data_IF_858468199656
#
_entry.id   IF_858468199656
#
_cell.length_a   1.000
_cell.length_b   1.000
_cell.length_c   1.000
_cell.angle_alpha   90.00
_cell.angle_beta   90.00
_cell.angle_gamma   90.00
#
_symmetry.space_group_name_H-M   'P 1'
#
loop_
_entity.id
_entity.type
_entity.pdbx_description
1 polymer ?
#
# COMPACT_ATOMS: atom_id res chain seq x y z
N UNK A 1 -17.75 -2.72 3.52
CA UNK A 1 -17.22 -3.48 4.49
C UNK A 1 -15.31 -3.39 4.17
N UNK A 2 -15.23 -2.13 3.24
CA UNK A 2 -13.68 -1.75 3.37
C UNK A 2 -13.65 -0.81 4.27
N UNK A 3 -14.86 0.47 4.08
CA UNK A 3 -15.06 1.70 5.97
C UNK A 3 -14.47 0.82 6.91
N UNK A 4 -15.71 -0.17 7.18
CA UNK A 4 -15.17 -1.11 8.62
C UNK A 4 -14.07 -1.49 8.74
N UNK A 5 -13.14 -2.09 7.80
CA UNK A 5 -11.99 -2.19 7.99
C UNK A 5 -10.56 -1.09 8.44
N UNK A 6 -10.91 0.26 7.91
CA UNK A 6 -10.37 1.38 7.78
C UNK A 6 -10.90 1.46 9.48
N UNK A 7 -12.42 1.90 9.41
CA UNK A 7 -12.79 2.17 10.86
C UNK A 7 -11.89 1.54 12.20
N UNK A 8 -12.17 0.30 11.94
CA UNK A 8 -11.63 -0.60 12.81
C UNK A 8 -9.57 -0.78 12.90
N UNK A 9 -8.80 -1.04 12.32
CA UNK A 9 -7.67 -0.11 12.04
C UNK A 9 -7.40 0.84 12.46
N UNK A 10 -8.12 2.05 12.34
CA UNK A 10 -8.20 3.24 13.15
C UNK A 10 -8.51 3.48 14.64
N UNK A 11 -9.42 2.60 14.92
CA UNK A 11 -9.84 1.90 16.45
C UNK A 11 -8.57 1.28 16.94
N UNK A 12 -7.90 0.10 16.36
CA UNK A 12 -6.80 -0.14 16.75
C UNK A 12 -5.49 0.81 17.06
N UNK A 13 -5.66 1.67 16.02
CA UNK A 13 -4.39 2.88 16.50
C UNK A 13 -4.61 3.87 17.43
N UNK A 14 -5.72 3.66 18.06
CA UNK A 14 -6.02 4.42 19.10
C UNK A 14 -6.45 4.17 20.29
N UNK A 15 -6.04 2.80 20.47
CA UNK A 15 -6.58 1.40 21.26
C UNK A 15 -7.78 1.67 21.98
N UNK A 16 -8.70 1.64 21.33
CA UNK A 16 -10.31 1.29 21.22
C UNK A 16 -10.79 0.01 20.24
N UNK A 17 -10.26 -0.81 21.11
CA UNK A 17 -9.78 -2.38 21.38
C UNK A 17 -11.32 -2.84 20.98
N UNK A 18 -12.44 -2.50 21.80
CA UNK A 18 -14.03 -3.15 21.76
C UNK A 18 -14.23 -2.43 20.19
N UNK A 19 -14.29 -1.31 19.76
CA UNK A 19 -14.61 -0.91 18.26
C UNK A 19 -13.93 -1.63 17.16
N UNK A 20 -12.87 -1.99 17.29
CA UNK A 20 -12.46 -2.80 16.87
C UNK A 20 -12.63 -4.30 16.32
N UNK A 21 -13.31 -4.73 17.49
CA UNK A 21 -14.01 -6.15 17.47
C UNK A 21 -15.38 -6.04 17.14
N UNK A 22 -15.89 -5.46 17.44
CA UNK A 22 -17.05 -4.75 16.70
C UNK A 22 -17.41 -4.68 15.05
N UNK A 23 -16.41 -3.46 14.63
CA UNK A 23 -15.93 -3.71 12.80
C UNK A 23 -15.56 -5.13 12.84
N UNK A 24 -15.04 -5.92 13.52
CA UNK A 24 -14.32 -7.25 13.14
C UNK A 24 -15.39 -8.04 12.45
N UNK A 25 -16.30 -7.93 13.81
CA UNK A 25 -17.35 -8.87 13.83
C UNK A 25 -18.44 -8.57 12.86
N UNK A 26 -18.91 -8.02 12.49
CA UNK A 26 -19.82 -7.28 11.31
C UNK A 26 -18.91 -7.48 9.69
N UNK A 27 -17.85 -7.57 9.77
CA UNK A 27 -17.31 -7.76 8.74
C UNK A 27 -17.43 -9.44 8.60
N UNK A 28 -16.95 -10.12 9.38
CA UNK A 28 -16.65 -11.69 9.48
C UNK A 28 -18.69 -12.01 9.12
N UNK A 29 -19.94 -11.49 9.57
CA UNK A 29 -20.91 -11.81 9.65
C UNK A 29 -21.31 -11.57 7.92
N UNK A 30 -20.83 -10.96 7.39
CA UNK A 30 -20.51 -10.73 5.71
C UNK A 30 -19.66 -11.42 4.99
N UNK A 31 -18.97 -12.21 5.59
CA UNK A 31 -17.94 -12.59 5.04
C UNK A 31 -18.24 -13.60 3.46
N UNK A 32 -19.40 -14.35 3.55
CA UNK A 32 -19.57 -15.14 2.81
C UNK A 32 -20.74 -14.40 2.04
N UNK A 33 -21.03 -13.08 1.94
CA UNK A 33 -21.79 -12.47 1.29
C UNK A 33 -20.64 -11.20 0.50
N UNK A 34 -19.50 -11.32 0.71
CA UNK A 34 -18.43 -10.15 -0.09
C UNK A 34 -18.02 -10.65 -1.66
N UNK A 35 -18.21 -9.79 -2.56
CA UNK A 35 -18.16 -10.12 -3.55
C UNK A 35 -16.06 -10.18 -3.97
N UNK A 36 -15.73 -11.03 -4.83
CA UNK A 36 -14.06 -10.62 -4.34
C UNK A 36 -13.54 -9.71 -5.27
N UNK A 37 -12.96 -8.52 -4.29
CA UNK A 37 -12.16 -7.64 -4.91
C UNK A 37 -10.65 -7.39 -4.49
N UNK A 38 -9.32 -7.62 -5.45
CA UNK A 38 -8.03 -7.49 -4.18
C UNK A 38 -8.19 -6.45 -3.58
N UNK A 39 -8.13 -5.00 -3.66
CA UNK A 39 -8.07 -4.22 -2.68
C UNK A 39 -8.73 -4.12 -1.38
N UNK A 40 -9.95 -4.78 -1.48
CA UNK A 40 -10.91 -5.01 -0.29
C UNK A 40 -10.34 -6.30 0.69
N UNK A 41 -10.10 -7.49 -0.08
CA UNK A 41 -9.56 -8.71 0.53
C UNK A 41 -8.51 -8.38 1.41
N UNK A 42 -7.60 -7.70 0.69
CA UNK A 42 -6.10 -7.17 1.06
C UNK A 42 -6.61 -6.45 2.56
N UNK A 43 -7.05 -5.46 2.37
CA UNK A 43 -7.31 -4.27 3.29
C UNK A 43 -7.99 -5.26 4.62
N UNK A 44 -9.21 -5.94 4.55
CA UNK A 44 -9.91 -6.96 5.32
C UNK A 44 -8.85 -7.77 6.14
N UNK A 45 -8.11 -8.76 5.41
CA UNK A 45 -7.00 -9.63 5.61
C UNK A 45 -6.28 -9.09 6.76
N UNK A 46 -5.34 -7.46 6.01
CA UNK A 46 -4.64 -6.94 7.37
C UNK A 46 -5.71 -6.44 8.29
N UNK A 47 -6.34 -5.86 8.79
CA UNK A 47 -6.82 -5.46 10.11
C UNK A 47 -7.65 -7.15 10.49
N UNK A 48 -7.91 -7.83 9.91
CA UNK A 48 -7.90 -8.89 10.92
C UNK A 48 -6.81 -9.71 11.49
N UNK A 49 -5.27 -9.46 10.33
CA UNK A 49 -4.02 -9.94 10.90
C UNK A 49 -3.80 -8.89 11.99
N UNK A 50 -4.32 -7.54 12.28
CA UNK A 50 -3.45 -7.23 13.34
C UNK A 50 -4.49 -6.99 14.33
N UNK A 51 -5.82 -7.33 13.94
CA UNK A 51 -6.83 -7.84 15.36
C UNK A 51 -6.90 -9.10 15.69
N UNK A 52 -6.06 -10.22 15.45
CA UNK A 52 -5.97 -11.61 15.72
C UNK A 52 -4.82 -11.31 16.98
N UNK A 53 -3.95 -10.03 17.17
CA UNK A 53 -3.25 -9.52 18.42
C UNK A 53 -4.59 -9.41 19.61
N UNK A 54 -5.52 -9.05 19.75
CA UNK A 54 -6.54 -8.47 20.62
C UNK A 54 -7.49 -9.99 20.75
N UNK A 55 -8.05 -10.73 19.32
CA UNK A 55 -8.64 -11.96 19.43
C UNK A 55 -8.15 -12.87 18.96
N UNK A 56 -7.79 -14.28 18.75
CA UNK A 56 -7.21 -14.96 17.66
C UNK A 56 -7.63 -15.60 16.74
N UNK A 57 -9.21 -15.33 17.19
CA UNK A 57 -10.32 -16.08 16.12
C UNK A 57 -10.58 -15.54 14.77
N UNK A 58 -9.78 -13.93 14.61
CA UNK A 58 -9.30 -13.26 13.62
C UNK A 58 -8.24 -13.95 12.50
N UNK A 59 -7.42 -14.72 13.27
CA UNK A 59 -6.08 -15.19 12.64
C UNK A 59 -6.70 -15.99 11.22
N UNK A 60 -7.21 -16.89 11.83
CA UNK A 60 -7.95 -17.60 10.30
C UNK A 60 -8.35 -16.94 9.08
N UNK A 61 -9.76 -16.05 9.68
CA UNK A 61 -10.07 -15.18 8.24
C UNK A 61 -8.98 -14.54 8.00
N UNK A 62 -7.89 -14.23 8.51
CA UNK A 62 -7.05 -13.34 7.46
C UNK A 62 -5.97 -13.62 7.06
N UNK A 63 -5.72 -15.58 7.19
CA UNK A 63 -4.85 -16.03 6.38
C UNK A 63 -6.02 -16.53 5.25
N UNK A 64 -7.60 -16.76 5.12
CA UNK A 64 -8.10 -17.10 4.00
C UNK A 64 -7.92 -15.89 3.01
N UNK A 65 -8.44 -14.94 3.80
CA UNK A 65 -8.28 -13.36 2.94
C UNK A 65 -6.90 -13.30 1.68
N UNK A 66 -6.27 -13.49 2.76
CA UNK A 66 -4.84 -13.57 2.02
C UNK A 66 -4.22 -14.87 0.70
N UNK A 67 -4.50 -15.64 1.33
CA UNK A 67 -4.50 -17.18 0.34
C UNK A 67 -5.78 -16.66 -1.16
N UNK A 68 -6.64 -16.16 -0.81
CA UNK A 68 -7.39 -16.19 -1.79
C UNK A 68 -7.34 -14.72 -2.93
N UNK A 69 -6.50 -14.02 -2.23
CA UNK A 69 -6.03 -12.64 -3.03
C UNK A 69 -4.80 -12.83 -3.46
N UNK A 70 -3.90 -14.24 -3.18
CA UNK A 70 -2.66 -14.28 -3.61
C UNK A 70 -3.02 -15.48 -4.53
N UNK A 71 -4.15 -16.11 -4.63
CA UNK A 71 -4.17 -17.45 -5.94
C UNK A 71 -5.11 -16.38 -7.07
N UNK A 72 -5.26 -15.01 -6.87
CA UNK A 72 -5.82 -13.94 -7.81
C UNK A 72 -5.00 -13.48 -8.35
N UNK A 73 -3.88 -13.24 -7.84
CA UNK A 73 -2.46 -12.63 -8.48
C UNK A 73 -1.81 -13.54 -8.76
N UNK A 74 -1.36 -14.96 -8.70
CA UNK A 74 -1.09 -15.45 -8.68
C UNK A 74 -1.68 -15.81 -10.77
N UNK A 75 -2.77 -16.12 -10.95
CA UNK A 75 -3.42 -16.67 -12.01
C UNK A 75 -3.81 -15.37 -12.68
N UNK A 76 -3.88 -13.96 -12.64
CA UNK A 76 -4.18 -12.91 -13.15
C UNK A 76 -2.73 -12.64 -13.82
N UNK A 77 -1.84 -12.36 -13.22
CA UNK A 77 -0.34 -12.31 -13.71
C UNK A 77 0.03 -13.22 -14.36
N UNK A 78 -0.26 -14.80 -14.12
CA UNK A 78 0.01 -15.71 -15.29
C UNK A 78 -0.56 -15.94 -16.51
N UNK A 79 -1.76 -15.16 -16.65
CA UNK A 79 -2.70 -15.17 -17.72
C UNK A 79 -2.12 -13.88 -18.26
N UNK A 80 -1.66 -13.02 -17.64
CA UNK A 80 -1.00 -11.69 -17.87
C UNK A 80 -2.90 -10.44 -18.54
N UNK A 81 -3.66 -10.69 -17.35
CA UNK A 81 -4.65 -9.45 -17.49
C UNK A 81 -4.26 -8.71 -16.64
N UNK A 82 -5.22 -7.97 -17.58
CA UNK A 82 -4.61 -5.97 -17.62
C UNK A 82 -4.93 -5.97 -15.43
N UNK A 83 -3.97 -5.23 -14.94
CA UNK A 83 -4.08 -5.38 -13.57
C UNK A 83 -3.49 -4.41 -12.70
N UNK A 84 -4.50 -3.19 -11.82
CA UNK A 84 -4.10 -1.98 -11.48
C UNK A 84 -2.72 -2.56 -10.38
N UNK A 85 -1.61 -1.34 -10.69
CA UNK A 85 -1.09 -2.01 -10.10
C UNK A 85 -0.96 -1.93 -8.17
N UNK A 86 -1.17 -0.86 -8.20
CA UNK A 86 -2.05 0.02 -7.04
C UNK A 86 -2.89 -1.22 -5.79
N UNK A 87 -3.39 -1.79 -6.45
CA UNK A 87 -4.67 -2.92 -6.38
C UNK A 87 -3.84 -3.90 -5.46
N UNK A 88 -3.03 -4.64 -6.11
CA UNK A 88 -2.11 -5.46 -5.69
C UNK A 88 -1.07 -5.34 -4.62
N UNK A 89 -0.67 -3.84 -4.41
CA UNK A 89 0.42 -3.15 -3.53
C UNK A 89 -0.42 -3.54 -2.59
N UNK A 90 -1.48 -3.39 -2.05
CA UNK A 90 -1.94 -3.70 -0.55
C UNK A 90 -1.84 -5.01 -0.28
N UNK A 91 -1.78 -6.19 -0.86
CA UNK A 91 -1.28 -7.50 -0.63
C UNK A 91 0.09 -7.59 -0.01
N UNK A 92 0.99 -7.05 -0.28
CA UNK A 92 2.33 -6.60 0.29
C UNK A 92 2.10 -6.41 1.54
N UNK A 93 1.71 -5.68 1.71
CA UNK A 93 0.90 -4.81 3.28
C UNK A 93 0.67 -6.13 4.40
N UNK A 94 -0.41 -6.91 3.39
CA UNK A 94 -0.99 -7.94 4.37
C UNK A 94 -0.32 -9.23 4.52
N UNK A 95 1.00 -9.59 3.41
CA UNK A 95 1.40 -10.26 3.75
C UNK A 95 2.65 -10.41 4.72
N UNK A 96 3.44 -8.47 4.48
CA UNK A 96 4.28 -8.26 5.72
C UNK A 96 3.64 -8.35 7.23
N UNK A 97 2.53 -8.52 7.45
CA UNK A 97 1.82 -8.23 8.51
C UNK A 97 1.35 -9.83 9.21
N UNK A 98 0.84 -10.78 7.90
CA UNK A 98 1.48 -11.71 9.02
C UNK A 98 2.44 -12.43 8.69
N UNK A 99 3.04 -12.27 7.99
CA UNK A 99 5.04 -12.80 8.72
C UNK A 99 5.41 -12.09 10.22
N UNK A 100 5.03 -11.08 10.06
CA UNK A 100 5.47 -10.16 11.16
C UNK A 100 5.10 -10.83 12.47
N UNK A 101 3.78 -11.44 12.57
CA UNK A 101 2.67 -11.99 13.19
C UNK A 101 3.11 -13.23 13.51
N UNK A 102 3.27 -14.57 12.17
CA UNK A 102 3.43 -16.03 12.20
C UNK A 102 4.91 -15.82 12.46
N UNK A 103 5.56 -15.29 11.95
CA UNK A 103 7.20 -15.32 11.44
C UNK A 103 7.56 -16.65 10.61
N UNK A 104 6.45 -16.35 9.50
CA UNK A 104 6.37 -17.77 8.87
C UNK A 104 7.04 -16.89 7.34
N UNK A 105 7.96 -17.77 6.86
CA UNK A 105 9.12 -17.20 5.35
C UNK A 105 7.90 -17.23 4.56
N UNK A 106 6.98 -17.83 3.77
CA UNK A 106 6.13 -18.25 3.03
C UNK A 106 5.73 -17.08 3.14
N UNK A 107 5.09 -15.82 3.89
CA UNK A 107 4.19 -14.78 3.57
C UNK A 107 5.46 -13.84 3.12
N UNK A 108 6.79 -13.94 3.87
CA UNK A 108 7.98 -12.66 2.93
C UNK A 108 8.12 -13.34 1.81
N UNK A 109 8.03 -14.38 1.20
CA UNK A 109 8.43 -14.40 0.14
C UNK A 109 7.08 -14.05 -1.33
N UNK A 110 5.70 -14.38 -0.76
CA UNK A 110 4.86 -13.50 -1.27
C UNK A 110 4.87 -12.29 -1.51
N UNK A 111 5.16 -11.56 -0.66
CA UNK A 111 5.30 -10.06 -0.56
C UNK A 111 6.50 -9.65 -1.32
N UNK A 112 7.51 -10.57 -1.37
CA UNK A 112 8.55 -10.34 -2.37
C UNK A 112 7.87 -10.54 -3.80
N UNK A 113 7.88 -11.62 -3.99
CA UNK A 113 7.15 -12.10 -5.61
C UNK A 113 6.20 -11.00 -6.04
N UNK A 114 5.69 -10.11 -5.25
CA UNK A 114 4.48 -9.03 -5.79
C UNK A 114 5.44 -7.58 -5.94
N UNK A 115 6.24 -7.39 -5.06
CA UNK A 115 7.46 -6.41 -5.40
C UNK A 115 7.87 -6.22 -6.96
N UNK A 116 8.33 -7.65 -6.88
CA UNK A 116 9.31 -7.56 -8.00
C UNK A 116 8.73 -7.76 -9.19
N UNK A 117 7.26 -8.14 -9.26
CA UNK A 117 6.43 -7.71 -10.33
C UNK A 117 6.14 -5.97 -9.91
N UNK A 118 5.75 -5.48 -9.25
CA UNK A 118 5.77 -4.22 -9.12
C UNK A 118 7.03 -3.18 -9.59
N UNK A 119 7.94 -3.45 -9.03
CA UNK A 119 9.36 -2.61 -9.85
C UNK A 119 9.31 -3.33 -11.13
N UNK A 120 8.71 -4.22 -12.18
CA UNK A 120 9.16 -4.37 -13.23
C UNK A 120 8.25 -3.37 -14.14
N UNK A 121 7.59 -2.17 -12.99
CA UNK A 121 6.77 -1.43 -14.15
C UNK A 121 7.10 0.22 -13.35
N UNK A 122 8.17 -0.06 -12.95
CA UNK A 122 8.71 1.49 -12.90
C UNK A 122 9.21 2.46 -14.22
N UNK A 123 8.92 3.01 -14.14
CA UNK A 123 9.23 3.93 -15.26
C UNK A 123 10.85 5.07 -14.72
N UNK A 124 11.91 5.07 -16.37
CA UNK A 124 12.73 5.30 -15.48
C UNK A 124 13.35 6.90 -14.55
N UNK A 125 11.86 7.82 -14.65
CA UNK A 125 11.71 9.06 -13.17
C UNK A 125 11.02 8.69 -12.50
N UNK A 126 10.83 7.20 -12.06
CA UNK A 126 10.43 6.51 -10.87
C UNK A 126 9.00 6.53 -10.81
N UNK A 127 8.48 6.86 -11.38
CA UNK A 127 6.63 7.01 -10.89
C UNK A 127 6.79 5.02 -11.64
N UNK A 128 5.47 4.76 -11.21
CA UNK A 128 4.73 3.38 -11.39
C UNK A 128 3.50 4.02 -12.50
N UNK A 129 3.67 2.94 -13.69
CA UNK A 129 1.94 2.64 -14.45
C UNK A 129 1.11 2.35 -13.72
N UNK A 130 -0.11 2.94 -14.33
CA UNK A 130 -1.44 2.53 -13.63
C UNK A 130 -1.77 1.29 -13.53
N UNK A 131 -1.52 0.32 -14.62
CA UNK A 131 -1.54 -0.80 -14.79
C UNK A 131 -0.47 -1.55 -15.93
N UNK A 132 -0.57 -2.75 -15.71
CA UNK A 132 0.32 -3.79 -16.10
C UNK A 132 0.47 -3.36 -17.65
N UNK A 133 -0.35 -2.61 -18.24
CA UNK A 133 -0.40 -2.39 -19.69
C UNK A 133 1.41 -2.08 -20.34
N UNK A 134 1.42 -2.46 -21.15
CA UNK A 134 3.21 -2.24 -21.91
C UNK A 134 3.13 -0.83 -22.73
N UNK A 135 1.45 -0.41 -22.90
CA UNK A 135 1.15 0.48 -23.80
C UNK A 135 0.47 1.61 -23.33
N UNK A 136 0.28 1.63 -22.07
CA UNK A 136 0.18 2.61 -21.32
C UNK A 136 1.49 3.57 -20.48
N UNK A 137 1.47 4.54 -20.41
CA UNK A 137 2.57 5.39 -19.45
C UNK A 137 1.26 6.20 -18.41
N UNK A 138 0.38 6.05 -18.45
CA UNK A 138 -0.91 6.29 -17.62
C UNK A 138 0.10 6.22 -15.99
N UNK A 139 0.09 7.45 -15.39
CA UNK A 139 0.81 7.73 -14.17
C UNK A 139 0.35 8.24 -13.20
N UNK A 140 0.33 8.35 -11.73
CA UNK A 140 -0.74 8.69 -10.88
C UNK A 140 -0.52 8.84 -9.59
N UNK A 141 0.00 9.90 -9.16
CA UNK A 141 -0.08 10.06 -7.08
C UNK A 141 0.01 9.13 -6.16
N UNK A 142 -1.41 8.67 -6.21
CA UNK A 142 -2.12 7.58 -5.15
C UNK A 142 -1.04 6.23 -5.73
N UNK A 143 -1.34 5.81 -7.10
CA UNK A 143 -0.39 4.55 -7.37
C UNK A 143 1.06 4.63 -7.35
N UNK A 144 1.58 6.01 -7.24
CA UNK A 144 3.08 5.80 -7.19
C UNK A 144 3.33 5.74 -5.56
N UNK A 145 2.39 6.35 -4.28
CA UNK A 145 2.66 6.55 -2.99
C UNK A 145 2.50 5.42 -2.57
N UNK A 146 1.77 4.07 -3.02
CA UNK A 146 0.84 3.11 -2.31
C UNK A 146 2.03 2.46 -2.54
N UNK A 147 2.81 2.09 -3.71
CA UNK A 147 3.84 1.32 -4.49
C UNK A 147 5.10 1.81 -3.48
N UNK A 148 4.97 3.03 -3.23
CA UNK A 148 6.62 3.37 -2.43
C UNK A 148 6.17 3.43 -1.24
N UNK A 149 5.39 3.47 -0.43
CA UNK A 149 4.81 2.98 0.95
C UNK A 149 5.18 1.28 1.04
N UNK A 150 4.61 0.41 0.52
CA UNK A 150 5.19 -1.06 0.66
C UNK A 150 6.91 -1.37 0.55
N UNK A 151 6.96 -0.64 -0.69
CA UNK A 151 8.84 -1.00 -0.72
C UNK A 151 9.44 0.14 -0.18
N UNK A 152 8.91 0.98 0.82
CA UNK A 152 9.57 1.54 2.04
C UNK A 152 9.56 0.71 3.07
N UNK A 153 8.76 -0.17 3.01
CA UNK A 153 8.24 -1.83 4.15
C UNK A 153 9.11 -2.52 4.21
N UNK A 154 9.15 -3.01 2.88
CA UNK A 154 9.95 -4.55 2.53
C UNK A 154 11.59 -4.30 2.53
N UNK A 155 11.57 -2.81 2.28
CA UNK A 155 13.34 -2.42 2.17
C UNK A 155 13.36 -2.64 3.58
N UNK A 156 13.01 -1.87 4.94
CA UNK A 156 13.72 -1.85 5.94
C UNK A 156 13.55 -3.35 6.38
N UNK A 157 12.61 -4.19 6.45
CA UNK A 157 12.17 -5.18 6.89
C UNK A 157 13.74 -6.43 6.61
N UNK A 158 13.50 -6.12 5.21
CA UNK A 158 15.03 -6.77 4.82
C UNK A 158 15.97 -6.60 4.85
N UNK A 159 16.71 -5.45 5.66
CA UNK A 159 17.61 -4.71 5.97
C UNK A 159 17.77 -5.28 7.82
N UNK A 160 16.41 -5.47 8.37
CA UNK A 160 16.57 -6.05 9.53
C UNK A 160 17.03 -7.40 9.90
N UNK A 161 16.38 -8.25 9.17
CA UNK A 161 16.76 -9.49 8.51
C UNK A 161 17.54 -10.21 8.32
N UNK A 162 18.79 -9.53 7.25
CA UNK A 162 19.73 -9.67 6.56
C UNK A 162 19.46 -10.11 5.72
N UNK A 163 18.05 -9.93 5.02
CA UNK A 163 17.36 -10.68 4.08
C UNK A 163 18.30 -10.75 2.37
N UNK A 164 17.52 -11.42 1.50
CA UNK A 164 18.15 -11.74 0.59
C UNK A 164 18.06 -10.81 -0.58
N UNK A 165 17.27 -9.54 -0.64
CA UNK A 165 17.25 -8.92 -1.23
C UNK A 165 18.11 -7.72 -1.62
N UNK A 166 18.45 -7.16 -3.16
CA UNK A 166 19.28 -6.42 -3.95
C UNK A 166 19.29 -5.33 -3.17
N UNK A 167 19.21 -4.76 -1.98
CA UNK A 167 19.17 -3.60 -0.92
C UNK A 167 19.25 -2.28 -1.96
N UNK A 168 20.62 -2.63 -2.73
CA UNK A 168 21.19 -1.52 -3.52
C UNK A 168 20.33 -0.79 -4.52
N UNK A 169 19.23 -1.67 -5.40
CA UNK A 169 18.48 -1.80 -6.36
C UNK A 169 17.09 -1.13 -5.70
N UNK A 170 16.82 -1.84 -4.88
CA UNK A 170 15.55 -1.33 -3.97
C UNK A 170 15.33 0.26 -3.33
N UNK A 171 16.85 0.22 -2.68
CA UNK A 171 17.07 1.89 -2.27
C UNK A 171 17.11 2.75 -3.80
N UNK A 172 18.01 2.67 -4.41
CA UNK A 172 17.40 3.31 -5.93
C UNK A 172 16.28 3.20 -6.50
N UNK A 173 15.38 2.28 -6.83
CA UNK A 173 13.75 2.45 -7.10
C UNK A 173 13.33 3.12 -6.21
N UNK A 174 12.96 3.46 -4.56
CA UNK A 174 12.51 3.43 -3.50
C UNK A 174 12.90 5.32 -3.68
N UNK A 175 13.99 5.78 -4.05
CA UNK A 175 14.28 7.23 -4.24
C UNK A 175 13.75 7.96 -5.10
N UNK A 176 13.69 7.43 -6.46
CA UNK A 176 12.95 7.77 -8.06
C UNK A 176 11.84 7.85 -7.67
N UNK A 177 10.71 7.08 -6.65
CA UNK A 177 9.63 7.15 -6.69
C UNK A 177 9.41 8.07 -5.38
N UNK A 178 10.16 8.39 -4.55
CA UNK A 178 10.33 9.41 -3.73
C UNK A 178 10.40 11.13 -4.26
N UNK A 179 11.54 11.09 -5.22
CA UNK A 179 11.65 12.27 -5.81
C UNK A 179 10.64 12.32 -7.10
N UNK A 180 10.28 11.76 -7.58
CA UNK A 180 9.02 11.79 -8.50
C UNK A 180 7.34 12.40 -7.53
N UNK A 181 7.18 11.40 -6.37
CA UNK A 181 6.44 12.01 -5.98
C UNK A 181 6.48 13.72 -5.18
N UNK A 182 7.70 14.09 -4.65
CA UNK A 182 8.18 15.58 -4.70
C UNK A 182 7.77 16.51 -5.29
N UNK A 183 8.33 16.04 -7.06
CA UNK A 183 7.78 16.99 -8.03
C UNK A 183 6.40 16.82 -8.22
N UNK A 184 5.40 15.99 -7.48
CA UNK A 184 4.39 16.38 -7.63
C UNK A 184 3.04 16.82 -6.88
N UNK A 185 4.11 17.12 -5.26
CA UNK A 185 3.53 17.98 -4.35
C UNK A 185 3.63 19.78 -5.06
N UNK A 186 2.50 20.10 -4.00
CA UNK A 186 1.94 21.32 -4.57
C UNK A 186 3.43 22.05 -3.39
N UNK A 187 3.60 23.19 -4.52
CA UNK A 187 4.56 24.11 -3.59
C UNK A 187 4.78 25.48 -3.86
N UNK A 188 5.15 26.08 -2.89
CA UNK A 188 4.87 28.10 -4.00
C UNK A 188 5.25 28.30 -5.14
N UNK A 189 6.39 27.78 -5.57
CA UNK A 189 6.77 27.95 -7.06
C UNK A 189 6.24 27.49 -7.59
N UNK A 190 5.57 25.94 -7.95
CA UNK A 190 4.55 25.12 -8.83
C UNK A 190 3.09 25.48 -8.87
N UNK A 191 2.69 26.45 -7.87
CA UNK A 191 1.24 26.66 -7.64
C UNK A 191 0.84 28.36 -7.97
N UNK A 192 1.25 28.79 -9.09
CA UNK A 192 0.96 29.81 -9.66
C UNK A 192 -0.47 30.16 -9.85
N UNK A 193 -1.04 28.83 -10.58
CA UNK A 193 -1.89 28.80 -11.37
C UNK A 193 -3.43 28.76 -9.91
N UNK A 194 -2.96 28.71 -8.94
CA UNK A 194 -4.16 28.20 -7.45
C UNK A 194 -4.40 30.00 -7.40
N UNK A 195 -5.20 30.31 -6.96
CA UNK A 195 -5.77 31.66 -6.34
C UNK A 195 -4.84 31.81 -5.20
N UNK A 196 -4.54 33.32 -4.96
CA UNK A 196 -3.70 33.43 -3.80
C UNK A 196 -4.84 32.97 -2.45
N UNK A 197 -6.02 33.51 -2.28
CA UNK A 197 -7.02 33.10 -0.97
C UNK A 197 -6.87 31.35 -0.72
N UNK A 198 -6.45 30.19 -1.54
CA UNK A 198 -6.51 28.72 -1.79
C UNK A 198 -5.23 28.45 -1.13
N UNK A 199 -3.83 29.09 -1.79
CA UNK A 199 -2.46 28.70 -1.52
C UNK A 199 -2.48 27.58 -0.27
N UNK A 200 -2.42 28.42 0.74
CA UNK A 200 -2.38 27.74 2.12
C UNK A 200 -2.84 26.27 2.42
N UNK A 201 -4.32 26.15 1.54
CA UNK A 201 -5.38 24.88 1.48
C UNK A 201 -4.43 24.12 0.48
N UNK A 202 -3.76 23.91 0.03
CA UNK A 202 -3.18 23.32 -1.08
C UNK A 202 -1.49 22.81 -1.04
N UNK A 203 -0.85 23.56 -0.51
CA UNK A 203 0.51 23.67 -0.50
C UNK A 203 0.72 22.54 0.42
N UNK A 204 1.58 21.68 0.25
CA UNK A 204 2.06 20.50 0.62
C UNK A 204 1.08 19.09 0.08
N UNK A 205 -0.05 19.07 -0.75
CA UNK A 205 -0.69 18.17 -1.19
C UNK A 205 -0.20 18.06 -2.45
N UNK A 206 -0.59 16.82 -3.34
CA UNK A 206 -0.31 16.55 -3.93
C UNK A 206 -1.15 16.71 -5.15
N UNK A 207 -0.61 16.66 -6.66
CA UNK A 207 -1.37 16.56 -8.06
C UNK A 207 -2.30 15.07 -7.67
N UNK A 208 -3.31 15.03 -8.62
CA UNK A 208 -3.73 13.43 -9.06
C UNK A 208 -2.89 12.97 -10.03
N UNK A 209 -2.39 13.45 -11.25
CA UNK A 209 -1.28 13.21 -12.20
C UNK A 209 -0.94 14.59 -12.84
N UNK A 210 0.10 14.35 -13.69
CA UNK A 210 0.67 15.86 -15.15
C UNK A 210 -0.61 16.19 -15.25
N UNK A 211 -1.62 15.77 -15.87
CA UNK A 211 -2.72 16.71 -16.70
C UNK A 211 -3.73 17.05 -15.67
N UNK A 212 -4.09 15.94 -14.67
CA UNK A 212 -5.51 16.06 -13.45
C UNK A 212 -4.39 17.04 -12.52
N UNK A 213 -4.58 18.47 -12.01
CA UNK A 213 -4.02 19.23 -10.73
C UNK A 213 -5.35 19.06 -9.27
N UNK A 214 -6.34 18.07 -9.69
CA UNK A 214 -7.07 18.47 -8.40
C UNK A 214 -6.18 18.01 -7.04
N UNK A 215 -6.13 18.63 -5.86
CA UNK A 215 -5.34 17.97 -4.49
C UNK A 215 -6.15 16.76 -4.04
N UNK A 216 -5.00 15.54 -4.69
CA UNK A 216 -5.63 14.09 -3.87
C UNK A 216 -5.01 13.99 -2.10
N UNK A 217 -6.07 14.08 -1.25
CA UNK A 217 -5.21 12.94 -0.35
C UNK A 217 -5.19 12.03 0.58
N UNK A 218 -5.81 11.00 -0.62
CA UNK A 218 -5.29 10.14 -0.13
C UNK A 218 -4.24 9.20 -0.88
N UNK A 219 -3.37 10.21 -1.53
CA UNK A 219 -1.94 10.08 -2.10
C UNK A 219 -0.78 10.78 -1.04
N UNK A 220 -1.22 12.09 -0.02
CA UNK A 220 -0.55 12.65 0.98
C UNK A 220 -0.45 10.99 2.25
N UNK A 221 -1.21 10.68 2.23
CA UNK A 221 -1.28 9.74 3.97
C UNK A 221 -0.50 8.30 3.09
N UNK A 222 -0.24 7.77 1.78
CA UNK A 222 0.34 6.68 1.73
C UNK A 222 2.19 7.52 1.43
N UNK A 223 2.13 8.75 0.68
CA UNK A 223 3.43 9.66 0.72
C UNK A 223 4.36 9.16 2.18
N UNK A 224 3.43 9.97 3.65
CA UNK A 224 3.68 10.44 4.92
C UNK A 224 3.80 9.11 5.13
N UNK A 225 2.98 7.87 5.06
CA UNK A 225 3.14 6.52 5.74
C UNK A 225 4.42 6.00 5.49
N UNK A 226 4.93 5.98 4.26
CA UNK A 226 6.18 5.20 3.39
C UNK A 226 7.22 6.40 3.77
N UNK A 227 7.35 7.70 3.97
CA UNK A 227 8.15 8.60 4.17
C UNK A 227 8.68 8.26 6.11
N UNK A 228 7.62 8.36 6.63
CA UNK A 228 7.50 7.66 8.32
C UNK A 228 8.25 6.51 8.44
N UNK A 229 8.16 5.20 7.67
CA UNK A 229 8.88 4.11 7.71
C UNK A 229 10.18 4.07 7.68
N UNK A 230 10.69 4.52 7.01
CA UNK A 230 11.86 5.50 6.47
C UNK A 230 12.69 5.77 7.22
N UNK A 231 12.19 7.01 8.02
CA UNK A 231 12.46 8.34 8.99
C UNK A 231 12.82 7.41 10.27
N UNK A 232 11.53 6.71 10.73
CA UNK A 232 11.38 6.08 12.44
C UNK A 232 12.62 5.26 12.26
N UNK A 233 13.01 4.07 11.25
CA UNK A 233 13.31 3.13 11.18
C UNK A 233 15.15 3.22 10.63
N UNK A 234 15.30 4.37 10.53
CA UNK A 234 16.76 4.70 9.81
C UNK A 234 17.19 5.96 10.83
N UNK A 235 16.56 5.89 12.07
CA UNK A 235 17.18 7.20 13.30
C UNK A 235 17.42 8.22 12.53
N UNK A 236 16.86 8.72 11.63
CA UNK A 236 16.92 10.00 11.32
C UNK A 236 16.01 11.14 12.22
#
# INVERSE_FOLDING_TARGET
CLDLAYLGQEALSLDYREEALQCGNRILEKENQLKFEPILFSQIGSFFAELSGVDKNFMAPALRFGEKTQIAFDNDSRQRRLMQLAVWAELVNLHLKLFEIQNDSSHLQAARKVIDWLLGYQLDDGSFRATNDSDSNFVYTRGTAKIAEVLAEIFILEKQIDGTLDLAYYKNCLEKAFDWLKMMQYSFENSYFIPKKNLNLIIGGFRHDYFNQEAWIDSAGHFLLGASRLLKRLNL
#
